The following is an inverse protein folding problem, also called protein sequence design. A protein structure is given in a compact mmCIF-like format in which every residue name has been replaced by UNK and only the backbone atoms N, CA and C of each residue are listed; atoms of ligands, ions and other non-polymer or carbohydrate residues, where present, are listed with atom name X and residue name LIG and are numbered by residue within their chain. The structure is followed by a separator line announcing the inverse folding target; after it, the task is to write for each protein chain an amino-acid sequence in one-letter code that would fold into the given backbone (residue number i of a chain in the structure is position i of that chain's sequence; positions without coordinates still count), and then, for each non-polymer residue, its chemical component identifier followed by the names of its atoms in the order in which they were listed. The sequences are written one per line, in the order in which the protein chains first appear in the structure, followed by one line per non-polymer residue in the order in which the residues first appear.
data_IF_040117614967
#
_entry.id   IF_040117614967
#
_cell.length_a   1.000
_cell.length_b   1.000
_cell.length_c   1.000
_cell.angle_alpha   90.00
_cell.angle_beta   90.00
_cell.angle_gamma   90.00
#
_symmetry.space_group_name_H-M   'P 1'
#
loop_
_entity.id
_entity.type
_entity.pdbx_description
1 polymer ?
#
# COMPACT_ATOMS: atom_id res chain seq x y z
N UNK A 1 19.01 -15.26 18.85
CA UNK A 1 19.06 -16.24 20.38
C UNK A 1 18.16 -17.39 20.29
N UNK A 2 16.72 -16.96 20.53
CA UNK A 2 15.68 -17.68 20.48
C UNK A 2 15.58 -19.09 19.39
N UNK A 3 15.59 -18.72 18.08
CA UNK A 3 15.73 -19.67 17.00
C UNK A 3 16.93 -21.07 17.33
N UNK A 4 17.94 -20.20 17.49
CA UNK A 4 19.09 -20.85 17.66
C UNK A 4 19.09 -22.19 19.17
N UNK A 5 18.56 -21.63 20.10
CA UNK A 5 18.23 -22.37 21.22
C UNK A 5 17.29 -23.24 21.18
N UNK A 6 16.08 -23.09 20.47
CA UNK A 6 15.03 -24.09 20.22
C UNK A 6 15.34 -25.16 19.44
N UNK A 7 16.69 -24.97 18.40
CA UNK A 7 16.42 -26.27 17.55
C UNK A 7 17.87 -26.44 18.08
N UNK A 8 19.01 -26.22 18.67
CA UNK A 8 20.20 -26.47 19.30
C UNK A 8 21.30 -26.64 18.18
N UNK A 9 21.31 -25.49 17.35
CA UNK A 9 22.40 -25.21 16.30
C UNK A 9 23.12 -23.63 17.04
N UNK A 10 24.22 -24.03 16.51
CA UNK A 10 24.87 -22.52 16.40
C UNK A 10 24.08 -21.10 15.92
N UNK A 11 24.99 -19.95 16.82
CA UNK A 11 24.03 -18.87 16.55
C UNK A 11 24.39 -18.12 14.69
N UNK A 12 25.80 -18.45 13.64
CA UNK A 12 25.92 -18.35 13.14
C UNK A 12 25.28 -19.39 11.86
N UNK A 13 24.88 -20.68 12.48
CA UNK A 13 24.30 -21.24 11.44
C UNK A 13 23.13 -20.63 11.32
N UNK A 14 21.90 -20.35 12.00
CA UNK A 14 21.07 -19.49 11.87
C UNK A 14 20.83 -18.16 11.00
N UNK A 15 22.26 -17.81 11.02
CA UNK A 15 22.37 -16.52 10.20
C UNK A 15 22.69 -16.73 8.30
N UNK A 16 23.69 -18.40 8.57
CA UNK A 16 23.69 -18.86 7.41
C UNK A 16 22.30 -19.40 6.62
N UNK A 17 21.32 -19.93 7.63
CA UNK A 17 20.40 -20.32 6.63
C UNK A 17 19.15 -19.20 6.53
N UNK A 18 19.52 -18.31 7.35
CA UNK A 18 18.04 -17.22 6.95
C UNK A 18 18.99 -16.51 5.89
N UNK A 19 20.26 -16.34 5.98
CA UNK A 19 20.55 -15.61 4.38
C UNK A 19 20.26 -16.40 3.00
N UNK A 20 20.73 -17.76 3.42
CA UNK A 20 20.06 -18.93 2.33
C UNK A 20 18.46 -18.71 1.42
N UNK A 21 17.84 -18.87 2.58
CA UNK A 21 16.41 -18.81 2.68
C UNK A 21 16.05 -17.70 1.96
N UNK A 22 16.61 -16.16 2.31
CA UNK A 22 16.24 -14.83 1.93
C UNK A 22 16.86 -15.30 0.32
N UNK A 23 17.71 -15.53 0.05
CA UNK A 23 18.87 -15.77 -0.97
C UNK A 23 17.30 -16.50 -2.30
N UNK A 24 17.05 -17.30 -1.92
CA UNK A 24 16.16 -18.26 -2.39
C UNK A 24 15.05 -18.06 -3.06
N UNK A 25 14.36 -16.97 -1.81
CA UNK A 25 13.14 -16.52 -2.11
C UNK A 25 13.31 -15.36 -3.06
N UNK A 26 14.43 -14.38 -3.18
CA UNK A 26 14.50 -13.43 -4.05
C UNK A 26 14.83 -13.99 -4.99
N UNK A 27 15.12 -15.00 -5.47
CA UNK A 27 15.85 -15.57 -6.51
C UNK A 27 15.51 -15.08 -7.59
N UNK A 28 15.23 -14.78 -9.18
CA UNK A 28 14.54 -14.23 -9.64
C UNK A 28 13.38 -15.20 -10.68
N UNK A 29 13.73 -16.81 -10.38
CA UNK A 29 12.94 -17.68 -10.94
C UNK A 29 11.57 -17.46 -9.55
N UNK A 30 11.62 -17.18 -8.42
CA UNK A 30 10.52 -17.25 -7.55
C UNK A 30 9.94 -16.21 -7.23
N UNK A 31 10.76 -15.36 -7.98
CA UNK A 31 10.37 -13.49 -7.56
C UNK A 31 9.52 -13.85 -9.08
N UNK A 32 9.77 -13.90 -10.08
CA UNK A 32 8.91 -14.42 -10.87
C UNK A 32 7.36 -15.06 -11.06
N UNK A 33 7.43 -16.41 -10.53
CA UNK A 33 6.22 -16.62 -10.15
C UNK A 33 5.82 -16.22 -8.87
N UNK A 34 6.06 -15.62 -7.61
CA UNK A 34 5.03 -15.18 -6.82
C UNK A 34 4.51 -13.56 -6.95
N UNK A 35 5.27 -12.63 -7.65
CA UNK A 35 5.01 -11.45 -8.37
C UNK A 35 4.75 -11.07 -9.56
N UNK A 36 3.33 -11.57 -10.35
CA UNK A 36 2.99 -11.18 -11.53
C UNK A 36 1.94 -9.95 -11.76
N UNK A 37 2.08 -9.35 -12.55
CA UNK A 37 0.80 -8.88 -13.28
C UNK A 37 -0.19 -9.15 -13.35
N UNK A 38 -1.41 -8.64 -13.31
CA UNK A 38 -2.55 -8.83 -12.90
C UNK A 38 -2.52 -9.73 -14.42
N UNK A 39 -3.77 -11.11 -14.56
CA UNK A 39 -4.07 -11.68 -15.36
C UNK A 39 -5.17 -11.18 -15.95
N UNK A 40 -5.57 -11.52 -17.53
CA UNK A 40 -6.84 -10.48 -17.91
C UNK A 40 -8.11 -11.12 -16.86
N UNK A 41 -7.87 -12.12 -16.26
CA UNK A 41 -9.12 -13.17 -15.44
C UNK A 41 -9.05 -11.73 -14.56
N UNK A 42 -8.05 -11.93 -13.60
CA UNK A 42 -7.38 -11.21 -12.24
C UNK A 42 -8.46 -9.60 -12.51
N UNK A 43 -7.83 -9.18 -13.47
CA UNK A 43 -8.37 -7.56 -13.97
C UNK A 43 -10.17 -7.96 -13.32
N UNK A 44 -10.82 -8.73 -14.90
CA UNK A 44 -11.61 -8.66 -14.84
C UNK A 44 -12.74 -9.18 -13.41
N UNK A 45 -12.49 -10.22 -12.66
CA UNK A 45 -12.75 -9.96 -11.55
C UNK A 45 -12.47 -8.99 -10.33
N UNK A 46 -10.98 -8.14 -10.90
CA UNK A 46 -11.20 -6.96 -9.97
C UNK A 46 -11.76 -5.87 -10.23
N UNK A 47 -12.11 -5.98 -11.38
CA UNK A 47 -13.35 -4.46 -12.03
C UNK A 47 -14.38 -4.96 -11.91
N UNK A 48 -15.39 -6.16 -11.80
CA UNK A 48 -16.26 -6.90 -11.39
C UNK A 48 -16.64 -6.29 -9.65
N UNK A 49 -15.74 -6.82 -8.92
CA UNK A 49 -15.72 -6.22 -7.28
C UNK A 49 -15.86 -5.33 -7.35
N UNK A 50 -15.01 -4.22 -7.89
CA UNK A 50 -15.21 -2.68 -7.44
C UNK A 50 -16.78 -1.99 -7.99
N UNK A 51 -17.48 -2.46 -9.34
CA UNK A 51 -18.18 -2.30 -9.77
C UNK A 51 -19.48 -2.82 -8.60
N UNK A 52 -19.10 -3.69 -8.01
CA UNK A 52 -20.14 -4.50 -7.15
C UNK A 52 -20.49 -3.83 -5.86
N UNK A 53 -19.08 -3.29 -5.54
CA UNK A 53 -18.84 -2.27 -4.26
C UNK A 53 -19.13 -0.82 -3.96
N UNK A 54 -19.46 -0.52 -5.58
CA UNK A 54 -19.73 0.65 -5.74
C UNK A 54 -20.68 1.23 -6.38
N UNK A 55 -20.04 1.74 -8.27
CA UNK A 55 -21.36 2.22 -9.25
C UNK A 55 -20.57 1.23 -10.82
N UNK A 56 -21.21 1.29 -11.90
CA UNK A 56 -20.58 0.62 -13.21
C UNK A 56 -19.21 1.59 -13.58
N UNK A 57 -19.34 2.88 -13.45
CA UNK A 57 -18.77 4.10 -13.77
C UNK A 57 -17.59 3.55 -13.39
N UNK A 58 -17.05 3.06 -11.84
CA UNK A 58 -16.19 2.95 -11.20
C UNK A 58 -15.22 1.54 -11.38
N UNK A 59 -15.92 1.19 -12.75
CA UNK A 59 -14.91 -0.64 -12.64
C UNK A 59 -13.36 -0.47 -13.03
N UNK A 60 -13.46 0.83 -14.04
CA UNK A 60 -11.84 0.89 -14.83
C UNK A 60 -11.00 0.82 -13.31
N UNK A 61 -11.36 1.52 -12.10
CA UNK A 61 -10.37 1.88 -11.15
C UNK A 61 -10.09 0.38 -10.74
N UNK A 62 -9.52 -0.26 -11.01
CA UNK A 62 -9.37 -2.18 -10.26
C UNK A 62 -8.16 -1.81 -9.45
N UNK A 63 -7.31 -1.02 -9.03
CA UNK A 63 -6.10 -1.48 -8.59
C UNK A 63 -6.23 -0.40 -7.75
N UNK A 64 -5.32 -0.46 -5.98
CA UNK A 64 -5.69 0.09 -4.91
C UNK A 64 -3.89 0.72 -4.53
N UNK A 65 -3.37 1.58 -4.75
CA UNK A 65 -1.75 1.90 -3.67
C UNK A 65 -2.30 2.58 -2.30
N UNK A 66 -1.08 2.34 -1.60
CA UNK A 66 -1.46 2.11 -0.39
C UNK A 66 0.35 2.20 0.32
N UNK A 67 0.54 2.85 1.36
CA UNK A 67 1.68 2.91 1.94
C UNK A 67 1.90 2.33 3.22
N UNK A 68 2.97 1.54 3.55
CA UNK A 68 3.17 1.38 5.22
C UNK A 68 4.54 1.67 5.36
N UNK A 69 5.03 1.88 6.92
CA UNK A 69 6.10 1.95 7.30
C UNK A 69 6.33 0.62 7.78
N UNK A 70 7.61 -0.32 8.18
CA UNK A 70 8.26 -0.92 8.93
C UNK A 70 8.95 -0.55 9.92
N UNK A 71 8.54 -0.21 11.61
CA UNK A 71 8.91 0.02 12.34
C UNK A 71 10.52 -0.91 12.21
N UNK A 72 11.69 -0.09 12.23
CA UNK A 72 13.20 -0.93 12.82
C UNK A 72 12.91 -1.20 14.58
N UNK A 73 14.18 -1.93 14.65
CA UNK A 73 13.99 -2.16 16.54
C UNK A 73 15.12 -1.45 17.31
N UNK A 74 15.59 -0.36 16.54
CA UNK A 74 16.59 0.61 16.45
C UNK A 74 16.58 1.69 15.70
N UNK A 75 17.07 2.89 16.22
CA UNK A 75 17.76 3.93 15.73
C UNK A 75 19.15 3.32 14.43
N UNK A 76 18.49 3.71 13.08
CA UNK A 76 19.62 3.60 12.20
C UNK A 76 20.80 4.03 12.65
N UNK A 77 22.05 3.14 12.02
CA UNK A 77 23.27 3.92 11.98
C UNK A 77 23.41 5.11 11.03
N UNK A 78 22.63 4.66 9.92
CA UNK A 78 23.01 4.95 8.36
C UNK A 78 21.63 6.33 8.31
N UNK A 79 22.59 7.02 8.60
CA UNK A 79 21.44 8.68 8.20
C UNK A 79 20.17 8.31 8.78
N UNK A 80 20.28 8.08 10.36
CA UNK A 80 19.31 7.56 11.09
C UNK A 80 17.73 8.97 11.25
N UNK A 81 18.40 9.78 11.33
CA UNK A 81 17.32 11.16 11.29
C UNK A 81 16.51 10.64 9.84
N UNK A 82 16.78 10.43 9.03
CA UNK A 82 15.69 10.27 7.52
C UNK A 82 14.95 8.91 7.95
N UNK A 83 15.50 8.23 8.86
CA UNK A 83 14.74 7.25 9.88
C UNK A 83 13.36 7.64 10.34
N UNK A 84 13.46 8.75 11.05
CA UNK A 84 12.68 9.19 11.80
C UNK A 84 11.16 9.79 11.26
N UNK A 85 10.44 9.14 11.47
CA UNK A 85 8.78 9.03 10.77
C UNK A 85 7.85 9.74 11.62
N UNK A 86 7.26 10.24 10.73
CA UNK A 86 6.08 11.03 11.02
C UNK A 86 4.87 10.76 12.23
N UNK A 87 5.32 9.20 12.98
CA UNK A 87 4.70 7.98 14.28
C UNK A 87 5.77 8.41 15.21
N UNK A 88 7.09 8.97 15.33
CA UNK A 88 7.95 9.17 16.45
C UNK A 88 8.59 7.63 16.62
N UNK A 89 8.68 7.38 14.98
CA UNK A 89 9.35 5.61 15.17
C UNK A 89 10.52 6.24 14.01
N UNK A 90 11.66 4.95 13.96
CA UNK A 90 12.52 4.73 13.08
C UNK A 90 11.83 3.53 12.06
N UNK A 91 11.71 3.89 10.85
CA UNK A 91 10.93 2.36 10.06
C UNK A 91 11.28 2.90 9.01
N UNK A 92 11.26 2.00 8.02
CA UNK A 92 11.18 1.96 6.49
C UNK A 92 9.93 2.10 5.36
N UNK A 93 10.24 2.80 4.55
CA UNK A 93 8.85 3.12 3.68
C UNK A 93 8.44 1.60 3.17
N UNK A 94 7.49 1.27 2.62
CA UNK A 94 7.33 -0.14 1.82
C UNK A 94 5.28 0.94 1.22
N UNK A 95 5.69 1.00 -0.19
CA UNK A 95 4.52 1.03 -1.00
C UNK A 95 4.03 -0.48 -1.58
N UNK A 96 2.58 -0.70 -1.87
CA UNK A 96 1.94 -1.95 -2.21
C UNK A 96 0.72 -1.73 -3.11
N UNK A 97 0.72 -2.01 -4.10
CA UNK A 97 -0.40 -2.35 -4.83
C UNK A 97 -0.84 -3.23 -5.13
N UNK A 98 -2.31 -3.47 -4.75
CA UNK A 98 -3.23 -4.59 -4.78
C UNK A 98 -4.47 -4.92 -5.52
N UNK A 99 -4.87 -5.66 -6.08
CA UNK A 99 -5.43 -6.21 -6.34
C UNK A 99 -6.97 -6.26 -5.08
N UNK A 100 -8.02 -5.97 -5.21
CA UNK A 100 -9.39 -6.23 -4.23
C UNK A 100 -9.09 -7.60 -3.39
N UNK A 101 -8.41 -8.67 -4.34
CA UNK A 101 -8.72 -9.94 -3.77
C UNK A 101 -7.15 -10.09 -2.49
N UNK A 102 -6.27 -9.08 -2.82
CA UNK A 102 -5.54 -8.88 -1.24
C UNK A 102 -3.83 -9.30 -2.18
N UNK A 103 -4.12 -9.76 -3.51
CA UNK A 103 -2.75 -10.27 -3.76
C UNK A 103 -1.99 -8.85 -4.11
N UNK A 104 -0.53 -8.84 -3.78
CA UNK A 104 0.16 -7.89 -4.16
C UNK A 104 0.79 -8.21 -5.83
N UNK A 105 0.27 -7.18 -6.71
CA UNK A 105 0.90 -7.32 -7.73
C UNK A 105 1.74 -5.98 -8.38
N UNK A 106 2.30 -5.37 -7.51
CA UNK A 106 3.85 -4.28 -7.41
C UNK A 106 4.23 -3.63 -6.02
N UNK A 107 5.07 -2.99 -6.05
CA UNK A 107 5.97 -2.57 -4.54
C UNK A 107 7.24 -2.15 -4.85
N UNK A 108 7.09 -1.37 -4.01
CA UNK A 108 8.68 -0.16 -3.60
C UNK A 108 9.02 -0.37 -2.15
N UNK A 109 10.27 -0.85 -1.69
CA UNK A 109 10.87 -1.01 -0.72
C UNK A 109 12.65 -0.33 -0.79
N UNK A 110 12.77 -0.09 0.60
CA UNK A 110 13.75 0.62 0.78
C UNK A 110 14.49 1.57 1.02
N UNK A 111 13.20 2.61 1.24
CA UNK A 111 13.06 3.88 1.33
C UNK A 111 13.03 4.60 2.59
N UNK A 112 13.86 5.66 3.37
CA UNK A 112 13.47 6.14 5.00
C UNK A 112 12.42 6.42 5.45
N UNK A 113 11.98 5.87 6.09
CA UNK A 113 10.45 6.17 6.65
C UNK A 113 10.06 7.63 7.07
N UNK A 114 10.74 8.70 6.76
CA UNK A 114 10.27 9.73 7.19
C UNK A 114 10.26 10.49 5.24
N UNK A 115 10.37 9.42 4.28
CA UNK A 115 9.96 9.96 2.64
C UNK A 115 8.53 9.68 2.75
N UNK A 116 8.39 11.18 1.82
CA UNK A 116 6.54 11.19 1.40
C UNK A 116 6.32 9.40 0.81
N UNK A 117 4.88 9.38 0.52
CA UNK A 117 4.78 8.53 0.02
C UNK A 117 4.62 8.40 -1.50
N UNK A 118 4.59 9.71 -2.02
CA UNK A 118 4.83 10.12 -3.53
C UNK A 118 5.93 9.72 -3.67
N UNK A 119 7.22 9.55 -3.30
CA UNK A 119 8.90 9.95 -4.15
C UNK A 119 9.13 7.97 -3.93
N UNK A 120 8.33 7.11 -2.70
CA UNK A 120 8.33 5.94 -3.39
C UNK A 120 7.29 5.16 -4.73
N UNK A 121 5.93 5.35 -4.40
CA UNK A 121 5.37 5.96 -5.47
C UNK A 121 6.19 5.53 -6.75
N UNK A 122 7.23 6.63 -7.13
CA UNK A 122 7.72 6.72 -8.39
C UNK A 122 8.98 5.79 -8.75
N UNK A 123 9.05 4.26 -7.83
CA UNK A 123 9.90 3.38 -8.02
C UNK A 123 8.88 1.98 -8.50
N UNK A 124 7.74 2.21 -8.33
CA UNK A 124 6.73 1.33 -8.99
C UNK A 124 7.03 0.73 -10.23
N UNK A 125 6.47 0.03 -10.08
CA UNK A 125 6.44 -0.66 -11.67
C UNK A 125 5.81 -0.48 -12.66
N UNK A 126 4.51 -0.06 -12.11
CA UNK A 126 3.22 0.55 -12.54
C UNK A 126 3.52 2.21 -12.74
N UNK A 127 4.23 2.59 -11.98
CA UNK A 127 4.52 4.39 -12.30
C UNK A 127 5.55 4.29 -13.11
N UNK A 128 6.19 3.88 -13.67
CA UNK A 128 7.22 3.45 -14.38
C UNK A 128 6.98 3.21 -16.19
N UNK A 129 5.96 2.41 -15.79
CA UNK A 129 5.75 1.58 -16.86
C UNK A 129 4.22 1.59 -17.50
N UNK A 130 3.35 2.19 -17.16
CA UNK A 130 2.05 2.91 -17.05
C UNK A 130 1.61 2.43 -18.59
N UNK A 131 2.43 3.04 -19.18
CA UNK A 131 1.51 2.90 -20.72
C UNK A 131 1.41 1.62 -21.30
N UNK A 132 1.85 0.58 -20.91
CA UNK A 132 2.22 -0.79 -21.33
C UNK A 132 1.13 -1.45 -20.16
N UNK A 133 1.07 -1.27 -18.93
CA UNK A 133 -0.02 -1.86 -17.84
C UNK A 133 -1.75 -1.55 -17.82
N UNK A 134 -1.66 -0.40 -17.90
CA UNK A 134 -3.14 0.21 -17.34
C UNK A 134 -3.40 0.47 -19.40
N UNK A 135 -4.54 0.36 -19.57
CA UNK A 135 -5.11 0.43 -20.76
C UNK A 135 -5.63 1.96 -20.58
N UNK A 136 -6.16 2.70 -21.39
CA UNK A 136 -6.83 3.90 -22.09
C UNK A 136 -8.45 3.51 -20.80
N UNK A 137 -8.25 4.54 -19.98
CA UNK A 137 -9.53 5.15 -19.50
C UNK A 137 -9.06 4.40 -17.91
N UNK A 138 -8.30 3.50 -17.66
CA UNK A 138 -8.06 2.39 -16.39
C UNK A 138 -7.70 3.75 -15.21
N UNK A 139 -7.28 3.30 -14.17
CA UNK A 139 -6.80 3.80 -13.25
C UNK A 139 -6.91 3.25 -11.95
N UNK A 140 -5.94 3.65 -10.65
CA UNK A 140 -5.58 3.18 -9.76
C UNK A 140 -6.61 3.98 -8.48
N UNK A 141 -6.73 3.54 -7.20
CA UNK A 141 -7.19 4.46 -6.33
C UNK A 141 -6.44 4.53 -5.44
N UNK A 142 -5.86 5.58 -4.63
CA UNK A 142 -5.00 6.11 -3.90
C UNK A 142 -5.66 7.11 -2.81
N UNK A 143 -4.79 7.18 -1.79
CA UNK A 143 -4.87 8.06 -0.37
C UNK A 143 -4.67 9.46 -0.77
N UNK A 144 -4.40 10.20 -0.24
CA UNK A 144 -4.84 11.71 -0.38
C UNK A 144 -3.21 12.01 -0.32
N UNK A 145 -2.19 11.57 0.29
CA UNK A 145 -1.41 11.65 0.06
C UNK A 145 -0.27 11.41 -1.38
N UNK A 146 -1.20 10.63 -2.51
CA UNK A 146 -1.03 10.74 -3.91
C UNK A 146 -1.22 11.42 -4.92
N UNK A 147 -0.20 11.62 -5.91
CA UNK A 147 -0.65 12.60 -7.14
C UNK A 147 -1.92 12.85 -7.57
N UNK A 148 -3.11 13.26 -7.88
CA UNK A 148 -4.52 13.58 -8.20
C UNK A 148 -3.98 13.38 -9.90
N UNK A 149 -3.97 12.64 -10.88
CA UNK A 149 -3.72 12.67 -11.82
C UNK A 149 -4.83 11.77 -13.05
N UNK A 150 -5.34 11.70 -13.99
CA UNK A 150 -6.04 11.04 -14.96
C UNK A 150 -5.95 9.56 -14.50
N UNK A 151 -4.99 8.85 -14.38
CA UNK A 151 -4.66 7.21 -13.81
C UNK A 151 -4.40 7.00 -12.44
N UNK A 152 -4.58 8.20 -11.57
CA UNK A 152 -4.25 8.32 -9.97
C UNK A 152 -5.26 8.94 -9.72
N UNK A 153 -6.28 8.13 -9.27
CA UNK A 153 -7.54 9.15 -8.03
C UNK A 153 -7.50 8.78 -6.78
N UNK A 154 -7.21 10.28 -6.62
CA UNK A 154 -7.40 10.89 -4.47
C UNK A 154 -8.73 11.35 -3.97
N UNK A 155 -9.15 11.38 -3.04
CA UNK A 155 -10.27 11.94 -2.46
C UNK A 155 -9.71 13.27 -2.49
N UNK A 156 -10.92 13.45 -2.15
CA UNK A 156 -11.20 15.18 -1.79
C UNK A 156 -10.55 15.49 -0.31
N UNK A 157 -9.48 16.72 -0.58
CA UNK A 157 -9.04 17.04 1.00
C UNK A 157 -9.63 18.29 1.36
N UNK A 158 -8.99 18.96 2.77
CA UNK A 158 -9.85 20.17 3.38
C UNK A 158 -8.89 21.02 2.62
N UNK A 159 -10.11 22.35 2.06
CA UNK A 159 -11.03 22.21 2.60
C UNK A 159 -12.44 21.69 2.18
N UNK A 160 -12.27 21.23 0.53
CA UNK A 160 -13.09 20.55 -0.45
C UNK A 160 -14.08 19.57 0.27
N UNK A 161 -12.99 18.40 1.24
CA UNK A 161 -13.32 17.73 1.71
C UNK A 161 -14.74 17.85 2.70
N UNK A 162 -14.83 18.75 3.23
CA UNK A 162 -16.35 19.31 3.66
C UNK A 162 -17.30 19.41 3.16
N UNK A 163 -17.33 19.92 1.79
CA UNK A 163 -18.76 19.53 1.13
C UNK A 163 -19.35 18.61 1.20
N UNK A 164 -20.72 18.57 1.21
CA UNK A 164 -21.39 16.89 1.38
C UNK A 164 -21.37 15.94 0.53
N UNK A 165 -21.34 16.71 -0.56
CA UNK A 165 -21.30 15.87 -2.10
C UNK A 165 -19.75 14.78 -2.13
N UNK A 166 -18.77 15.69 -1.91
CA UNK A 166 -17.10 15.60 -1.65
C UNK A 166 -16.69 14.82 -0.66
N UNK A 167 -17.55 14.66 0.52
CA UNK A 167 -18.03 13.69 1.71
C UNK A 167 -18.25 12.26 0.92
N UNK A 168 -19.70 12.52 0.72
CA UNK A 168 -20.40 11.26 0.22
C UNK A 168 -19.22 10.54 -1.47
N UNK A 169 -18.38 11.10 -2.00
CA UNK A 169 -17.69 10.70 -2.99
C UNK A 169 -16.59 9.80 -2.22
N UNK A 170 -16.33 10.78 -1.25
CA UNK A 170 -14.82 10.36 -0.31
C UNK A 170 -15.37 8.81 0.48
N UNK A 171 -16.70 8.93 0.95
CA UNK A 171 -16.85 7.90 1.61
C UNK A 171 -17.09 6.44 0.75
N UNK A 172 -17.33 6.62 -0.54
CA UNK A 172 -17.38 5.38 -1.39
C UNK A 172 -15.98 5.27 -1.97
N UNK A 173 -15.19 6.47 -2.04
CA UNK A 173 -13.43 5.76 -2.81
C UNK A 173 -12.96 5.25 -1.54
N UNK A 174 -13.61 5.51 -0.03
CA UNK A 174 -12.58 4.80 1.01
C UNK A 174 -13.48 3.57 1.24
N UNK A 175 -14.27 3.01 0.59
CA UNK A 175 -14.80 1.66 0.53
C UNK A 175 -14.39 0.19 0.18
N UNK A 176 -14.13 1.26 -1.23
CA UNK A 176 -13.06 0.34 -2.55
C UNK A 176 -11.32 0.76 -1.63
N UNK A 177 -11.05 1.35 -1.34
CA UNK A 177 -9.54 1.26 -0.48
C UNK A 177 -9.30 0.97 0.89
N UNK A 178 -10.78 0.54 1.63
CA UNK A 178 -10.16 -0.44 2.97
C UNK A 178 -9.16 -1.77 2.50
N UNK A 179 -9.27 -2.40 0.62
CA UNK A 179 -9.13 -3.80 0.49
C UNK A 179 -7.42 -3.71 0.65
N UNK A 180 -6.86 -2.18 0.35
CA UNK A 180 -5.56 -1.84 0.48
C UNK A 180 -5.04 -2.24 1.71
N UNK A 181 -5.58 -1.75 2.25
CA UNK A 181 -5.30 -1.70 4.35
C UNK A 181 -5.58 -3.25 4.42
N UNK A 182 -6.82 -3.50 4.02
CA UNK A 182 -6.62 -5.03 4.26
C UNK A 182 -5.36 -5.59 3.96
N UNK A 183 -5.06 -5.51 2.74
CA UNK A 183 -3.87 -6.49 2.10
C UNK A 183 -2.51 -6.14 2.80
N UNK A 184 -2.08 -4.81 3.39
CA UNK A 184 -1.04 -4.35 4.06
C UNK A 184 -1.56 -4.75 5.37
N UNK A 185 -2.50 -5.23 6.04
CA UNK A 185 -2.74 -5.61 7.28
C UNK A 185 -2.82 -7.24 7.23
N UNK A 186 -3.08 -7.75 6.22
CA UNK A 186 -2.46 -9.44 6.14
C UNK A 186 -1.45 -9.60 6.12
N UNK A 187 -0.69 -8.89 5.46
CA UNK A 187 0.88 -8.90 5.34
C UNK A 187 1.75 -8.86 6.37
N UNK A 188 1.71 -7.91 6.78
CA UNK A 188 2.20 -7.82 8.41
C UNK A 188 1.27 -8.57 9.79
N UNK A 189 0.10 -9.10 9.27
CA UNK A 189 -0.37 -10.62 10.12
C UNK A 189 0.76 -11.46 10.11
N UNK A 190 1.08 -12.14 8.72
CA UNK A 190 1.35 -13.35 8.35
C UNK A 190 2.54 -12.72 8.79
N UNK A 191 3.53 -11.63 8.45
CA UNK A 191 4.96 -11.28 9.08
C UNK A 191 5.22 -10.55 10.19
N UNK A 192 5.45 -11.07 11.55
CA UNK A 192 5.48 -10.52 12.15
C UNK A 192 6.81 -9.86 12.58
N UNK A 193 7.69 -10.21 11.50
CA UNK A 193 9.08 -9.14 11.52
C UNK A 193 8.70 -7.96 10.73
N UNK A 194 7.52 -7.69 10.33
CA UNK A 194 6.91 -6.20 9.60
C UNK A 194 6.50 -5.54 10.54
N UNK A 195 6.64 -5.59 11.58
CA UNK A 195 6.12 -5.04 13.17
C UNK A 195 7.14 -4.48 13.86
N UNK A 196 8.33 -4.69 13.77
CA UNK A 196 9.07 -4.71 14.21
C UNK A 196 10.35 -5.77 13.73
N UNK A 197 11.07 -4.89 12.90
CA UNK A 197 12.28 -5.64 11.79
C UNK A 197 13.39 -6.10 13.02
N UNK A 198 13.81 -6.55 13.03
CA UNK A 198 15.30 -6.63 13.87
C UNK A 198 16.56 -6.79 13.06
N UNK A 199 16.70 -5.94 12.20
CA UNK A 199 17.75 -5.63 11.05
C UNK A 199 18.20 -4.17 11.62
N UNK A 200 19.77 -4.27 11.41
CA UNK A 200 20.83 -3.40 11.85
C UNK A 200 20.76 -2.97 10.27
N UNK A 201 20.11 -1.41 10.24
CA UNK A 201 20.76 -0.94 9.36
C UNK A 201 21.67 0.27 9.54
N UNK A 202 23.11 -0.39 9.73
CA UNK A 202 23.92 0.80 10.23
C UNK A 202 24.66 1.51 8.59
N UNK A 203 24.55 0.54 7.70
CA UNK A 203 25.32 0.91 6.43
C UNK A 203 23.89 0.29 5.10
N UNK A 204 24.59 0.67 4.27
CA UNK A 204 24.07 0.66 3.11
C UNK A 204 23.90 -0.75 2.74
N UNK A 205 24.77 -1.57 3.48
CA UNK A 205 23.89 -3.53 3.11
C UNK A 205 22.88 -4.20 4.21
N UNK A 206 22.84 -3.24 5.41
CA UNK A 206 21.66 -3.32 5.90
C UNK A 206 20.78 -2.68 6.05
N UNK A 207 20.74 -1.74 5.07
CA UNK A 207 19.29 -1.44 4.39
C UNK A 207 18.46 -2.29 3.22
N UNK A 208 20.17 -3.07 2.53
CA UNK A 208 19.75 -3.42 1.14
C UNK A 208 19.41 -4.81 2.08
N UNK A 209 19.40 -5.68 2.78
CA UNK A 209 19.09 -6.55 3.71
C UNK A 209 18.00 -6.50 4.35
N UNK A 210 17.97 -5.62 4.88
CA UNK A 210 16.20 -5.19 5.41
C UNK A 210 15.27 -5.03 3.85
N UNK A 211 15.23 -4.77 3.24
CA UNK A 211 14.66 -4.59 1.85
C UNK A 211 14.30 -5.92 1.40
N UNK A 212 15.63 -6.69 1.04
CA UNK A 212 14.78 -8.14 0.49
C UNK A 212 14.44 -8.81 1.73
N UNK A 213 14.39 -8.47 2.83
CA UNK A 213 13.41 -8.97 3.95
C UNK A 213 12.08 -8.95 3.82
N UNK A 214 11.97 -7.25 3.78
CA UNK A 214 10.73 -6.89 3.33
C UNK A 214 9.89 -7.65 1.82
N UNK A 215 10.70 -7.59 0.93
CA UNK A 215 10.33 -8.46 0.08
C UNK A 215 10.11 -9.90 -0.40
N UNK A 216 11.43 -10.65 0.51
CA UNK A 216 11.04 -11.71 1.14
C UNK A 216 9.48 -12.34 1.22
N UNK A 217 9.04 -11.18 2.68
CA UNK A 217 7.63 -11.10 2.80
C UNK A 217 6.51 -11.11 2.17
N UNK A 218 6.73 -10.48 0.85
CA UNK A 218 5.64 -9.80 -0.13
C UNK A 218 5.41 -10.85 -1.00
N UNK A 219 6.88 -11.54 -1.31
CA UNK A 219 7.01 -12.68 -2.06
C UNK A 219 6.06 -13.93 -1.72
N UNK A 220 6.28 -14.15 -0.04
CA UNK A 220 6.15 -15.26 0.61
C UNK A 220 4.39 -15.32 0.46
N UNK A 221 3.75 -13.73 0.95
CA UNK A 221 2.27 -13.42 1.35
C UNK A 221 1.24 -14.02 -0.72
N UNK A 222 2.38 -13.25 -1.12
CA UNK A 222 1.91 -13.73 -2.54
C UNK A 222 1.13 -15.45 -3.02
N UNK A 223 2.57 -15.79 -2.99
CA UNK A 223 2.88 -17.61 -3.22
C UNK A 223 1.77 -18.17 -1.81
N UNK A 224 1.30 -17.76 -0.86
CA UNK A 224 0.67 -18.36 0.16
C UNK A 224 -0.71 -18.01 -0.23
N UNK A 225 -1.07 -16.62 -0.41
CA UNK A 225 -2.15 -16.69 -0.60
C UNK A 225 -3.01 -16.79 -2.17
N UNK A 226 -2.04 -17.22 -3.06
CA UNK A 226 -2.50 -17.89 -4.31
C UNK A 226 -2.74 -19.49 -3.77
N UNK A 227 -2.05 -20.56 -3.11
CA UNK A 227 -2.43 -21.88 -2.75
C UNK A 227 -3.24 -21.91 -1.75
N UNK A 228 -3.71 -21.01 -0.30
CA UNK A 228 -4.77 -20.78 0.05
C UNK A 228 -6.15 -20.59 -0.56
N UNK A 229 -6.03 -19.73 -2.19
CA UNK A 229 -7.20 -19.14 -2.23
C UNK A 229 -7.49 -21.21 -3.81
N UNK A 230 -6.17 -21.45 -4.05
CA UNK A 230 -6.70 -22.96 -4.86
C UNK A 230 -7.44 -23.83 -3.62
N UNK A 231 -6.96 -23.80 -3.00
CA UNK A 231 -8.19 -24.77 -1.45
C UNK A 231 -8.82 -24.17 -0.90
N UNK A 232 -9.73 -23.56 -1.65
CA UNK A 232 -10.75 -22.45 -1.27
C UNK A 232 -10.55 -21.91 -0.15
N UNK A 233 -9.67 -21.57 0.32
CA UNK A 233 -9.61 -21.07 2.12
C UNK A 233 -10.31 -19.68 1.64
N UNK A 234 -11.25 -19.13 2.18
CA UNK A 234 -11.64 -17.95 3.10
C UNK A 234 -10.71 -16.84 3.69
N UNK A 235 -9.92 -15.87 3.08
CA UNK A 235 -8.97 -14.80 3.88
C UNK A 235 -9.99 -13.88 4.81
N UNK A 236 -10.84 -14.20 4.97
CA UNK A 236 -12.13 -13.81 6.08
C UNK A 236 -11.79 -14.17 7.13
N UNK A 237 -11.93 -15.13 7.09
CA UNK A 237 -11.74 -16.34 8.10
C UNK A 237 -10.01 -16.70 8.97
N UNK A 238 -9.15 -16.40 8.17
CA UNK A 238 -7.74 -16.44 8.29
C UNK A 238 -7.58 -15.34 9.36
N UNK A 239 -6.71 -16.55 10.76
CA UNK A 239 -6.17 -15.85 11.48
C UNK A 239 -5.02 -14.99 11.79
N UNK A 240 -4.11 -15.19 11.04
CA UNK A 240 -3.13 -13.49 9.89
C UNK A 240 -3.84 -12.22 9.71
N UNK A 241 -4.40 -12.29 8.76
CA UNK A 241 -5.34 -12.00 7.88
C UNK A 241 -6.47 -11.03 9.59
N UNK A 242 -6.94 -11.26 9.78
CA UNK A 242 -7.76 -10.88 11.64
C UNK A 242 -6.87 -10.27 12.65
N UNK A 243 -6.04 -10.97 12.52
CA UNK A 243 -4.71 -10.31 13.74
C UNK A 243 -4.37 -9.05 13.00
N UNK A 244 -3.95 -9.15 11.61
CA UNK A 244 -2.96 -7.52 10.91
C UNK A 244 -4.55 -6.92 11.21
N UNK A 245 -5.54 -7.01 11.07
CA UNK A 245 -6.61 -5.72 10.70
C UNK A 245 -6.68 -5.26 12.05
N UNK A 246 -6.71 -6.13 13.43
CA UNK A 246 -6.62 -5.83 15.13
C UNK A 246 -5.43 -4.59 15.24
N UNK A 247 -4.20 -5.32 14.67
CA UNK A 247 -3.13 -4.57 14.46
C UNK A 247 -3.04 -3.09 14.22
N UNK A 248 -3.74 -3.12 12.81
CA UNK A 248 -3.68 -1.98 11.47
C UNK A 248 -4.47 -0.76 12.43
N UNK A 249 -5.75 -1.20 13.12
CA UNK A 249 -6.98 -0.78 13.57
C UNK A 249 -6.50 0.12 15.31
N UNK A 250 -5.72 -0.69 15.83
CA UNK A 250 -4.73 -0.75 17.18
C UNK A 250 -3.72 1.17 16.60
N UNK A 251 -3.03 0.54 15.70
CA UNK A 251 -2.07 1.37 15.12
C UNK A 251 -2.53 3.05 14.71
N UNK A 252 -4.06 3.12 14.07
CA UNK A 252 -4.91 3.85 13.53
C UNK A 252 -5.46 4.88 14.84
N UNK A 253 -5.81 4.00 15.78
CA UNK A 253 -6.53 4.68 17.54
C UNK A 253 -5.04 5.56 17.79
N UNK A 254 -4.27 5.01 18.33
CA UNK A 254 -3.03 5.41 18.61
C UNK A 254 -2.67 6.61 17.49
N UNK A 255 -2.43 6.65 16.31
CA UNK A 255 -2.32 7.62 15.28
C UNK A 255 -3.21 8.94 15.46
N UNK A 256 -4.78 8.82 15.90
CA UNK A 256 -5.75 9.71 15.83
C UNK A 256 -5.64 10.28 17.24
N UNK A 257 -5.34 9.81 18.26
CA UNK A 257 -5.25 10.44 19.26
C UNK A 257 -3.65 11.41 19.48
N UNK A 258 -2.80 11.23 18.78
CA UNK A 258 -2.09 12.15 18.50
C UNK A 258 -2.09 12.81 17.53
N UNK A 259 -2.55 13.09 16.80
CA UNK A 259 -3.05 13.92 15.55
C UNK A 259 -3.73 15.06 16.48
N UNK A 260 -4.39 15.35 16.92
CA UNK A 260 -5.48 15.94 18.05
C UNK A 260 -4.50 16.91 18.60
N UNK A 261 -3.04 16.49 18.71
CA UNK A 261 -2.22 16.53 19.24
C UNK A 261 -1.11 17.79 19.07
N UNK A 262 -0.99 17.87 17.83
CA UNK A 262 -0.06 18.55 16.77
C UNK A 262 -1.18 19.19 15.55
N UNK A 263 -0.53 20.67 15.20
CA UNK A 263 -1.07 21.34 14.65
C UNK A 263 -0.70 21.59 13.18
N UNK A 264 -1.57 21.02 12.00
CA UNK A 264 -1.01 21.50 10.46
C UNK A 264 0.49 21.79 10.27
N UNK A 265 0.87 20.80 9.31
CA UNK A 265 1.64 20.49 8.24
C UNK A 265 1.12 20.91 6.84
N UNK A 266 1.55 21.89 6.24
CA UNK A 266 0.91 22.36 5.11
C UNK A 266 2.77 21.94 4.35
N UNK A 267 2.23 21.38 3.15
CA UNK A 267 3.33 20.83 2.35
C UNK A 267 2.82 21.78 1.45
N UNK A 268 4.00 23.16 0.91
CA UNK A 268 3.91 23.84 -0.33
C UNK A 268 4.70 22.94 -1.02
N UNK A 269 4.16 22.99 -2.35
CA UNK A 269 4.64 22.77 -3.37
C UNK A 269 5.24 23.37 -4.51
N UNK A 270 6.54 23.49 -5.00
CA UNK A 270 6.65 24.34 -6.18
C UNK A 270 6.16 23.17 -7.22
N UNK A 271 5.15 23.08 -8.28
CA UNK A 271 4.43 22.46 -9.12
C UNK A 271 5.26 22.65 -10.15
N UNK A 272 5.87 22.15 -11.14
CA UNK A 272 6.14 22.13 -12.60
C UNK A 272 5.17 22.32 -13.43
N UNK A 273 4.99 22.92 -14.53
CA UNK A 273 3.62 22.77 -15.63
C UNK A 273 3.35 21.85 -16.16
N UNK A 274 4.05 20.74 -16.61
CA UNK A 274 3.55 19.57 -16.34
C UNK A 274 2.63 18.44 -15.43
N UNK A 275 3.43 18.85 -14.38
CA UNK A 275 2.33 19.02 -12.70
C UNK A 275 0.86 19.32 -13.05
N UNK A 276 0.84 20.31 -13.44
CA UNK A 276 -0.63 21.14 -13.19
C UNK A 276 -1.13 20.98 -14.28
N UNK A 277 -1.05 20.32 -15.17
CA UNK A 277 -2.03 19.98 -16.81
C UNK A 277 -2.38 18.10 -15.96
N UNK A 278 -1.44 17.76 -15.33
CA UNK A 278 -1.99 16.48 -15.18
C UNK A 278 -2.72 16.26 -13.49
N UNK A 279 -2.81 17.44 -13.00
CA UNK A 279 -3.54 17.70 -12.15
C UNK A 279 -5.00 18.31 -12.30
N UNK A 280 -4.72 18.90 -13.40
CA UNK A 280 -6.04 19.38 -14.16
C UNK A 280 -6.62 18.46 -14.94
N UNK A 281 -6.53 17.29 -15.45
CA UNK A 281 -7.00 16.34 -15.55
C UNK A 281 -7.64 15.24 -14.63
N UNK A 282 -6.88 15.20 -13.63
CA UNK A 282 -7.20 14.34 -12.76
C UNK A 282 -8.43 15.35 -11.95
N UNK A 283 -8.36 16.22 -11.80
CA UNK A 283 -9.83 16.71 -10.97
C UNK A 283 -10.96 16.89 -12.06
N UNK A 284 -11.02 17.00 -13.30
CA UNK A 284 -11.92 16.65 -14.34
C UNK A 284 -12.18 14.98 -14.49
N UNK A 285 -11.44 13.97 -14.26
CA UNK A 285 -11.69 12.80 -13.91
C UNK A 285 -12.50 12.45 -13.03
N UNK A 286 -11.92 13.38 -11.89
CA UNK A 286 -12.30 12.89 -10.18
C UNK A 286 -14.12 13.67 -10.17
N UNK A 287 -14.15 14.66 -10.83
CA UNK A 287 -15.65 15.27 -10.91
C UNK A 287 -16.45 14.50 -11.81
N UNK A 288 -16.32 13.92 -13.38
CA UNK A 288 -16.90 13.09 -14.07
C UNK A 288 -17.31 11.75 -13.09
N UNK A 289 -16.10 11.16 -12.88
CA UNK A 289 -16.44 9.94 -11.50
C UNK A 289 -17.41 10.30 -10.36
N UNK A 290 -17.55 11.23 -9.98
CA UNK A 290 -18.54 11.57 -8.87
C UNK A 290 -19.70 12.04 -9.46
N UNK A 291 -19.94 12.59 -10.52
CA UNK A 291 -21.14 12.85 -11.39
C UNK A 291 -21.59 11.37 -11.62
N UNK A 292 -20.66 10.60 -12.07
CA UNK A 292 -21.29 9.42 -12.54
C UNK A 292 -21.69 8.27 -11.74
N UNK A 293 -21.12 8.69 -10.29
CA UNK A 293 -21.47 7.55 -8.98
C UNK A 293 -22.93 8.03 -9.08
N UNK A 294 -23.08 9.79 -8.53
CA UNK A 294 -24.40 10.09 -8.17
C UNK A 294 -25.24 10.02 -8.76
N UNK A 295 -25.62 9.95 -10.48
CA UNK A 295 -26.24 9.61 -11.39
C UNK A 295 -26.82 8.17 -10.80
N UNK A 296 -26.12 7.40 -10.88
CA UNK A 296 -26.52 5.39 -10.50
C UNK A 296 -26.50 5.11 -9.41
N UNK A 297 -26.13 6.20 -8.52
CA UNK A 297 -27.24 6.05 -7.02
C UNK A 297 -27.76 6.81 -6.57
N UNK A 298 -28.85 7.40 -7.59
CA UNK A 298 -29.50 8.50 -7.44
C UNK A 298 -29.72 9.38 -6.32
N UNK A 299 -28.39 9.96 -6.29
CA UNK A 299 -27.55 10.86 -5.36
C UNK A 299 -27.95 12.61 -5.96
N UNK A 300 -29.22 13.27 -5.46
CA UNK A 300 -29.34 14.48 -5.64
C UNK A 300 -28.00 15.37 -5.39
N UNK A 301 -27.44 16.34 -6.50
CA UNK A 301 -26.65 17.50 -5.76
C UNK A 301 -26.70 17.76 -4.98
N UNK A 302 -25.98 18.34 -4.06
CA UNK A 302 -26.57 18.90 -2.44
C UNK A 302 -26.41 20.37 -2.93
N UNK A 303 -27.59 21.26 -3.01
CA UNK A 303 -27.01 22.84 -3.14
C UNK A 303 -26.49 23.31 -2.26
N UNK A 304 -25.42 24.03 -2.44
CA UNK A 304 -24.48 24.74 -1.20
C UNK A 304 -24.91 25.89 -1.39
N UNK A 305 -25.85 26.36 -0.56
CA UNK A 305 -26.43 27.75 -0.25
C UNK A 305 -25.03 27.94 0.04
#
# INVERSE_FOLDING_TARGET
MKVALQFGIGYGSVQNYTDRVLAAINDKAFKSSALQWASPRARAEAMEWVERETCSAWRNGWLMVDGTLVPLYRRPGFFGNNFFDRKANYSTAVQIISLPNLRIIDYSVGRPGSTHDSTGWRDTWIYQRRDGLLRDGEWIWADSAYPLTKWCQSPYVKPDKLLPDNAAFNYHLSSIRIRSEHAIGYVKGRWSSLKGLRVAVDDEKGLQFASLWITGCILLHNFALEHEQQHGQDFNHDHFYRSGRRYSRRMREFEKEWRDTEEDWRADREAEADEDVALLEGRIKRKKLKEELFAELGIAPMDVD
#
